data_IF_109766970707
#
_entry.id   IF_109766970707
#
_cell.length_a   1.000
_cell.length_b   1.000
_cell.length_c   1.000
_cell.angle_alpha   90.00
_cell.angle_beta   90.00
_cell.angle_gamma   90.00
#
_symmetry.space_group_name_H-M   'P 1'
#
loop_
_entity.id
_entity.type
_entity.pdbx_description
1 polymer ?
#
# COMPACT_ATOMS: atom_id res chain seq x y z
N UNK A 1 6.37 15.02 -0.85
CA UNK A 1 7.18 13.55 -1.36
C UNK A 1 7.20 14.08 -3.15
N UNK A 2 8.46 13.22 -3.35
CA UNK A 2 9.17 13.77 -5.00
C UNK A 2 8.58 12.10 -5.59
N UNK A 3 7.17 12.25 -6.12
CA UNK A 3 6.63 11.06 -6.85
C UNK A 3 7.38 10.90 -8.47
N UNK A 4 8.35 11.91 -9.07
CA UNK A 4 8.72 11.87 -10.15
C UNK A 4 9.85 10.91 -9.95
N UNK A 5 10.70 11.57 -8.53
CA UNK A 5 11.59 10.62 -8.52
C UNK A 5 11.58 8.83 -8.08
N UNK A 6 10.59 8.76 -7.51
CA UNK A 6 10.48 7.88 -6.61
C UNK A 6 9.56 7.14 -7.91
N UNK A 7 8.56 7.94 -8.73
CA UNK A 7 8.50 6.55 -10.23
C UNK A 7 9.57 5.83 -10.86
N UNK A 8 10.32 6.25 -10.49
CA UNK A 8 12.13 5.72 -11.53
C UNK A 8 12.94 4.85 -10.62
N UNK A 9 12.20 5.00 -9.52
CA UNK A 9 13.60 4.17 -8.08
C UNK A 9 13.33 2.50 -8.14
N UNK A 10 14.14 1.76 -8.33
CA UNK A 10 14.39 0.56 -8.36
C UNK A 10 13.40 -0.04 -6.77
N UNK A 11 13.78 0.92 -5.94
CA UNK A 11 13.61 0.84 -4.31
C UNK A 11 12.52 0.26 -3.84
N UNK A 12 11.43 1.41 -4.78
CA UNK A 12 9.95 0.56 -4.77
C UNK A 12 9.20 -0.46 -4.95
N UNK A 13 10.36 -0.98 -5.96
CA UNK A 13 9.83 -2.47 -6.58
C UNK A 13 10.55 -3.54 -5.65
N UNK A 14 11.80 -3.19 -5.00
CA UNK A 14 12.23 -4.12 -4.37
C UNK A 14 11.69 -4.17 -2.80
N UNK A 15 10.98 -2.80 -2.37
CA UNK A 15 9.95 -2.73 -1.32
C UNK A 15 8.68 -3.88 -1.37
N UNK A 16 8.20 -3.62 -2.96
CA UNK A 16 6.99 -4.27 -3.22
C UNK A 16 7.32 -6.11 -2.61
N UNK A 17 8.00 -6.23 -3.02
CA UNK A 17 8.67 -8.00 -3.25
C UNK A 17 9.03 -8.23 -1.48
N UNK A 18 9.76 -6.95 -1.22
CA UNK A 18 10.18 -7.83 0.27
C UNK A 18 8.88 -7.67 1.27
N UNK A 19 7.84 -6.85 1.22
CA UNK A 19 6.27 -6.99 1.64
C UNK A 19 5.52 -8.17 1.55
N UNK A 20 5.65 -8.55 -0.35
CA UNK A 20 5.11 -9.99 -0.31
C UNK A 20 5.95 -11.16 0.25
N UNK A 21 7.33 -11.19 0.76
CA UNK A 21 7.65 -12.09 1.46
C UNK A 21 7.77 -11.95 2.26
N UNK A 22 7.26 -11.25 3.35
CA UNK A 22 7.21 -11.45 4.67
C UNK A 22 6.67 -12.58 5.71
N UNK A 23 7.70 -13.22 6.44
CA UNK A 23 7.14 -14.20 7.21
C UNK A 23 6.01 -13.73 8.29
N UNK A 24 4.89 -13.17 8.65
CA UNK A 24 4.14 -12.62 8.93
C UNK A 24 3.31 -13.26 10.55
N UNK A 25 3.18 -14.31 10.25
CA UNK A 25 3.27 -15.29 11.30
C UNK A 25 4.54 -15.44 12.35
N UNK A 26 5.45 -14.98 12.12
CA UNK A 26 6.77 -15.32 12.87
C UNK A 26 7.32 -13.81 13.64
N UNK A 27 6.15 -12.71 13.55
CA UNK A 27 6.66 -11.54 13.99
C UNK A 27 5.76 -11.28 15.54
N UNK A 28 6.70 -10.50 16.21
CA UNK A 28 6.16 -9.90 17.93
C UNK A 28 5.06 -9.41 17.66
N UNK A 29 3.77 -9.15 18.28
CA UNK A 29 2.99 -8.19 17.74
C UNK A 29 3.66 -6.44 17.54
N UNK A 30 4.23 -6.28 18.33
CA UNK A 30 4.99 -5.03 17.59
C UNK A 30 5.33 -4.87 16.58
N UNK A 31 5.83 -5.89 15.95
CA UNK A 31 6.65 -5.82 14.83
C UNK A 31 5.33 -6.10 13.75
N UNK A 32 4.76 -6.77 14.06
CA UNK A 32 3.01 -6.94 13.17
C UNK A 32 2.42 -5.46 12.75
N UNK A 33 2.57 -4.82 14.10
CA UNK A 33 1.81 -3.57 13.97
C UNK A 33 2.77 -2.38 13.43
N UNK A 34 4.26 -2.80 13.40
CA UNK A 34 5.13 -1.33 12.80
C UNK A 34 4.73 -2.21 10.88
N UNK A 35 4.92 -3.22 10.69
CA UNK A 35 4.57 -3.90 9.65
C UNK A 35 3.38 -3.23 8.70
N UNK A 36 2.07 -3.49 9.41
CA UNK A 36 1.11 -2.91 9.10
C UNK A 36 1.09 -1.48 8.78
N UNK A 37 1.33 -1.02 9.66
CA UNK A 37 1.24 0.99 9.14
C UNK A 37 1.91 1.55 8.34
N UNK A 38 3.36 0.86 8.21
CA UNK A 38 4.59 0.99 7.10
C UNK A 38 3.67 0.65 5.96
N UNK A 39 3.39 -0.77 5.53
CA UNK A 39 2.58 -1.11 4.30
C UNK A 39 1.62 -0.09 3.98
N UNK A 40 0.14 0.30 5.05
CA UNK A 40 -0.58 1.09 4.35
C UNK A 40 -0.09 2.42 3.72
N UNK A 41 0.98 2.83 4.62
CA UNK A 41 1.38 3.90 4.44
C UNK A 41 2.58 3.83 3.01
N UNK A 42 2.52 2.92 2.53
CA UNK A 42 3.59 2.53 1.64
C UNK A 42 2.48 2.43 0.54
N UNK A 43 1.85 1.68 0.67
CA UNK A 43 0.61 1.17 -0.47
C UNK A 43 -0.09 2.89 -1.05
N UNK A 44 -0.15 3.98 -0.08
CA UNK A 44 -1.18 4.80 -0.60
C UNK A 44 0.00 5.37 -1.31
N UNK A 45 1.26 5.52 -1.41
CA UNK A 45 2.28 6.31 -1.95
C UNK A 45 2.14 4.95 -3.63
N UNK A 46 1.95 3.98 -3.50
CA UNK A 46 2.55 3.54 -4.32
C UNK A 46 1.09 3.05 -5.28
N UNK A 47 0.07 3.55 -4.77
CA UNK A 47 -1.56 3.65 -5.90
C UNK A 47 -1.15 5.01 -6.33
N UNK A 48 -0.73 6.08 -5.99
CA UNK A 48 -0.28 7.76 -6.29
C UNK A 48 0.87 7.32 -7.59
N UNK A 49 2.36 6.60 -7.28
CA UNK A 49 2.95 6.18 -8.25
C UNK A 49 2.54 5.27 -9.74
N UNK A 50 1.63 4.72 -9.29
CA UNK A 50 0.94 3.58 -10.16
C UNK A 50 0.28 4.65 -11.06
N UNK A 51 -0.68 5.23 -10.84
CA UNK A 51 -1.72 6.88 -11.30
C UNK A 51 -0.23 7.44 -11.98
N UNK A 52 0.41 7.70 -11.41
CA UNK A 52 1.49 8.71 -12.32
C UNK A 52 1.98 8.13 -13.10
N UNK A 53 2.41 7.01 -13.27
CA UNK A 53 3.29 5.98 -14.24
C UNK A 53 2.09 6.22 -15.81
N UNK A 54 0.59 5.58 -15.04
CA UNK A 54 0.00 5.50 -16.59
C UNK A 54 -0.34 6.96 -16.64
N UNK A 55 -1.13 7.54 -15.86
CA UNK A 55 -1.44 8.66 -16.81
C UNK A 55 -0.64 10.13 -16.92
N UNK A 56 0.55 9.82 -16.93
CA UNK A 56 1.72 11.26 -16.69
C UNK A 56 1.20 12.09 -16.05
N UNK A 57 0.69 12.29 -14.98
CA UNK A 57 0.05 13.58 -13.92
C UNK A 57 -0.14 13.02 -12.69
N UNK A 58 0.25 13.71 -11.52
CA UNK A 58 -0.26 13.03 -9.67
C UNK A 58 -1.88 13.51 -9.91
N UNK A 59 -2.49 12.64 -9.19
CA UNK A 59 -4.06 13.30 -9.19
C UNK A 59 -3.77 14.21 -7.92
N UNK A 60 -4.82 14.89 -7.82
CA UNK A 60 -5.22 16.09 -7.16
C UNK A 60 -5.36 15.95 -5.90
N UNK A 61 -6.08 13.99 -5.38
CA UNK A 61 -6.13 13.50 -4.33
C UNK A 61 -6.22 12.33 -4.78
N UNK A 62 -5.54 11.26 -3.51
CA UNK A 62 -5.56 9.71 -3.41
C UNK A 62 -7.76 9.44 -3.73
N UNK A 63 -8.61 10.09 -3.46
CA UNK A 63 -10.03 9.76 -3.79
C UNK A 63 -10.12 9.95 -5.07
N UNK A 64 -9.27 10.46 -6.01
CA UNK A 64 -9.41 11.04 -7.24
C UNK A 64 -9.10 9.52 -7.94
N UNK A 65 -8.36 8.53 -7.16
CA UNK A 65 -8.71 7.11 -7.76
C UNK A 65 -9.06 6.26 -7.77
N UNK A 66 -10.58 6.33 -6.80
CA UNK A 66 -11.56 5.91 -6.91
C UNK A 66 -12.04 5.56 -8.23
N UNK A 67 -12.94 4.44 -8.77
CA UNK A 67 -14.11 4.12 -9.74
C UNK A 67 -15.07 4.62 -9.84
N UNK A 68 -16.15 4.60 -10.60
CA UNK A 68 -17.51 4.77 -10.49
C UNK A 68 -17.87 3.78 -9.51
N UNK A 69 -17.56 2.24 -9.77
CA UNK A 69 -17.84 1.63 -8.48
C UNK A 69 -17.22 0.68 -7.28
N UNK A 70 -16.35 1.18 -6.80
CA UNK A 70 -15.24 1.41 -6.08
C UNK A 70 -14.66 2.33 -5.57
N UNK A 71 -14.44 2.92 -4.18
CA UNK A 71 -13.86 3.91 -3.59
C UNK A 71 -12.14 3.24 -3.58
N UNK A 72 -11.14 4.15 -3.56
CA UNK A 72 -9.65 3.50 -3.68
C UNK A 72 -9.26 3.02 -2.65
N UNK A 73 -9.89 2.94 -1.15
CA UNK A 73 -9.36 2.31 -0.04
C UNK A 73 -10.29 0.58 -0.10
N UNK A 74 -11.04 0.16 -1.01
CA UNK A 74 -11.32 -0.75 -1.66
C UNK A 74 -11.00 -1.51 -2.32
N UNK A 75 -9.76 -1.19 -3.17
CA UNK A 75 -9.02 -1.48 -4.48
C UNK A 75 -8.38 -2.55 -3.75
N UNK A 76 -7.66 -3.11 -4.83
CA UNK A 76 -6.26 -4.62 -4.17
C UNK A 76 -5.25 -3.05 -4.10
N UNK A 77 -4.63 -3.04 -3.09
CA UNK A 77 -3.54 -1.85 -3.25
C UNK A 77 -2.24 -2.88 -2.78
N UNK A 78 -2.03 -3.94 -2.90
CA UNK A 78 -0.63 -4.61 -2.63
C UNK A 78 -0.93 -6.00 -1.70
N UNK A 79 0.47 -6.74 -1.51
CA UNK A 79 0.38 -8.28 -0.98
C UNK A 79 1.61 -7.73 -0.03
N UNK A 80 1.27 -8.32 1.26
CA UNK A 80 2.14 -8.52 2.42
C UNK A 80 1.85 -10.25 2.57
N UNK A 81 3.21 -10.88 3.08
CA UNK A 81 3.08 -12.15 3.33
C UNK A 81 2.35 -13.20 2.54
N UNK A 82 2.18 -12.90 1.36
CA UNK A 82 1.69 -13.92 0.16
C UNK A 82 0.04 -13.53 0.34
N UNK A 83 -0.40 -12.82 0.63
CA UNK A 83 -1.92 -12.42 0.78
C UNK A 83 -1.88 -10.96 0.50
N UNK A 84 -2.87 -10.69 -0.56
CA UNK A 84 -3.41 -9.25 -1.27
C UNK A 84 -4.47 -8.86 0.02
N UNK A 85 -4.32 -7.46 0.29
CA UNK A 85 -4.73 -6.38 0.98
C UNK A 85 -5.28 -5.01 0.10
N UNK A 86 -6.75 -4.53 0.72
CA UNK A 86 -6.69 -3.24 0.20
C UNK A 86 -5.91 -2.33 1.34
N UNK A 87 -6.12 -1.10 1.10
CA UNK A 87 -5.95 0.08 2.42
C UNK A 87 -7.08 -0.14 3.30
N UNK A 88 -8.47 -0.44 2.96
CA UNK A 88 -9.41 -0.17 4.18
C UNK A 88 -9.30 -1.77 4.77
N UNK A 89 -8.84 -3.26 4.40
CA UNK A 89 -8.87 -3.75 5.04
C UNK A 89 -7.45 -4.02 6.28
N UNK A 90 -6.11 -2.86 5.83
CA UNK A 90 -5.28 -3.13 6.53
C UNK A 90 -5.97 -2.40 7.65
N UNK A 91 -6.62 -0.87 7.46
CA UNK A 91 -7.21 -0.15 8.81
C UNK A 91 -8.59 -1.42 9.32
N UNK A 92 -8.98 -1.53 8.97
CA UNK A 92 -10.58 -2.17 9.96
C UNK A 92 -10.06 -3.71 10.15
N UNK A 93 -9.44 -4.29 9.58
CA UNK A 93 -9.39 -5.48 9.27
C UNK A 93 -8.28 -6.40 10.12
N UNK A 94 -7.08 -5.49 10.28
CA UNK A 94 -5.94 -5.41 10.95
C UNK A 94 -5.52 -4.48 11.78
N UNK A 95 -5.75 -3.56 11.55
CA UNK A 95 -5.39 -2.66 12.81
C UNK A 95 -6.37 -2.25 13.92
N UNK A 96 -7.47 -1.82 13.59
CA UNK A 96 -8.15 -1.59 14.63
C UNK A 96 -9.05 -2.83 15.06
N UNK A 97 -8.75 -4.05 14.93
CA UNK A 97 -9.59 -5.41 14.97
C UNK A 97 -8.59 -5.63 16.21
N UNK A 98 -7.20 -5.39 16.16
CA UNK A 98 -5.95 -5.99 17.24
C UNK A 98 -5.81 -4.92 17.81
N UNK A 99 -5.85 -3.77 17.75
CA UNK A 99 -4.92 -2.42 18.33
C UNK A 99 -5.95 -1.02 18.62
#
# INVERSE_FOLDING_TARGET
VDYESLAKDERVKDYRKTLADVHVEKLSSNEELTLFINSYNFLCVDLILNHYIREGKLPKSINNLSTRKKEVWDLPAGVIGGKEYTLGEIEHSVLRAKW
#
